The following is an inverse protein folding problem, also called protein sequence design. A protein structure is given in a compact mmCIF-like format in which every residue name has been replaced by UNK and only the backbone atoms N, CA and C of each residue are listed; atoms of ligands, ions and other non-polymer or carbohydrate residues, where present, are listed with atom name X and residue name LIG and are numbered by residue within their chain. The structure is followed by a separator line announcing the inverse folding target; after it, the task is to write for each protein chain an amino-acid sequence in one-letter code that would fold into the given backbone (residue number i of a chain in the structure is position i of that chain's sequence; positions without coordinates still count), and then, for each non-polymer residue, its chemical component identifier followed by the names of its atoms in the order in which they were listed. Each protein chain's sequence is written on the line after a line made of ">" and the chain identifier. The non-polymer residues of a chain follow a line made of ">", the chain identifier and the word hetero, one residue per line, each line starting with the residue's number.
data_IF_432842447456
#
_entry.id   IF_432842447456
#
_cell.length_a   1.000
_cell.length_b   1.000
_cell.length_c   1.000
_cell.angle_alpha   90.00
_cell.angle_beta   90.00
_cell.angle_gamma   90.00
#
_symmetry.space_group_name_H-M   'P 1'
#
loop_
_entity.id
_entity.type
_entity.pdbx_description
1 polymer ?
#
# COMPACT_ATOMS: atom_id res chain seq x y z
N UNK A 1 26.15 -18.63 -7.11
CA UNK A 1 25.40 -18.34 -7.32
C UNK A 1 23.88 -19.11 -7.27
N UNK A 2 23.51 -17.91 -5.95
CA UNK A 2 21.93 -18.84 -5.06
C UNK A 2 20.63 -18.13 -6.00
N UNK A 3 20.22 -18.90 -6.52
CA UNK A 3 18.57 -18.41 -6.88
C UNK A 3 17.41 -17.18 -6.52
N UNK A 4 17.99 -16.20 -6.74
CA UNK A 4 16.64 -15.32 -6.45
C UNK A 4 15.50 -15.65 -6.18
N UNK A 5 14.81 -16.05 -4.84
CA UNK A 5 13.69 -16.45 -4.55
C UNK A 5 13.02 -15.42 -4.42
N UNK A 6 13.21 -14.25 -5.17
CA UNK A 6 12.15 -12.80 -4.98
C UNK A 6 11.16 -12.80 -5.77
N UNK A 7 10.78 -13.61 -6.22
CA UNK A 7 9.35 -13.43 -7.69
C UNK A 7 8.25 -14.25 -7.19
N UNK A 8 7.81 -15.12 -6.04
CA UNK A 8 6.92 -15.70 -6.06
C UNK A 8 5.55 -14.92 -5.89
N UNK A 9 4.51 -15.30 -6.79
CA UNK A 9 3.67 -14.54 -7.60
C UNK A 9 2.37 -14.69 -6.13
N UNK A 10 2.45 -13.10 -5.88
CA UNK A 10 1.91 -13.03 -4.87
C UNK A 10 0.70 -13.37 -5.25
N UNK A 11 -0.26 -14.53 -4.54
CA UNK A 11 -1.17 -15.08 -4.60
C UNK A 11 -2.23 -14.13 -4.69
N UNK A 12 -2.94 -13.63 -5.84
CA UNK A 12 -4.22 -12.74 -5.09
C UNK A 12 -5.42 -13.01 -4.67
N UNK A 13 -5.68 -12.55 -2.99
CA UNK A 13 -6.40 -13.30 -2.54
C UNK A 13 -7.80 -12.51 -3.55
N UNK A 14 -8.82 -13.41 -3.51
CA UNK A 14 -9.79 -12.78 -3.75
C UNK A 14 -10.38 -11.83 -3.02
N UNK A 15 -11.20 -10.87 -3.85
CA UNK A 15 -11.38 -9.18 -2.80
C UNK A 15 -10.11 -8.23 -2.93
N UNK A 16 -9.08 -8.48 -3.54
CA UNK A 16 -7.74 -7.58 -3.51
C UNK A 16 -7.85 -5.90 -4.41
N UNK A 17 -8.52 -6.38 -5.08
CA UNK A 17 -9.28 -5.39 -6.47
C UNK A 17 -10.30 -4.43 -5.43
N UNK A 18 -11.35 -4.88 -4.81
CA UNK A 18 -12.10 -4.50 -3.71
C UNK A 18 -11.43 -3.63 -2.68
N UNK A 19 -10.50 -4.27 -2.01
CA UNK A 19 -9.97 -4.22 -1.00
C UNK A 19 -9.09 -2.33 -1.28
N UNK A 20 -8.49 -2.73 -2.70
CA UNK A 20 -7.44 -1.33 -3.00
C UNK A 20 -8.76 -0.27 -3.22
N UNK A 21 -9.79 -0.62 -4.03
CA UNK A 21 -10.63 0.58 -4.51
C UNK A 21 -11.07 1.09 -3.00
N UNK A 22 -11.62 0.92 -2.54
CA UNK A 22 -12.21 0.74 -0.72
C UNK A 22 -11.14 1.40 0.08
N UNK A 23 -9.80 1.24 0.05
CA UNK A 23 -8.68 1.98 0.54
C UNK A 23 -8.11 3.46 -0.17
N UNK A 24 -8.56 3.72 -1.88
CA UNK A 24 -8.14 4.70 -2.13
C UNK A 24 -9.39 5.73 -1.87
N UNK A 25 -10.32 5.29 -1.87
CA UNK A 25 -11.65 6.15 -1.18
C UNK A 25 -11.53 6.23 -0.47
N UNK A 26 -11.40 5.52 0.90
CA UNK A 26 -10.98 5.94 2.23
C UNK A 26 -9.74 7.08 2.28
N UNK A 27 -8.86 6.99 1.77
CA UNK A 27 -7.72 8.11 1.52
C UNK A 27 -8.24 8.90 1.03
N UNK A 28 -8.82 9.16 -0.08
CA UNK A 28 -9.03 10.25 -0.75
C UNK A 28 -10.51 11.38 0.09
N UNK A 29 -11.09 10.41 0.91
CA UNK A 29 -12.01 11.01 1.74
C UNK A 29 -11.30 11.79 3.16
N UNK A 30 -10.61 11.09 3.99
CA UNK A 30 -9.74 11.33 4.56
C UNK A 30 -8.42 12.23 5.25
N UNK A 31 -8.12 12.15 3.69
CA UNK A 31 -7.04 13.52 3.24
C UNK A 31 -7.69 14.39 2.56
N UNK A 32 -8.72 14.53 1.94
CA UNK A 32 -9.89 15.71 1.56
C UNK A 32 -8.79 16.03 -0.02
N UNK A 33 -8.02 14.96 -0.76
CA UNK A 33 -7.96 14.92 -1.75
C UNK A 33 -8.67 15.17 -3.28
N UNK A 34 -7.38 16.12 -4.05
CA UNK A 34 -8.76 16.19 -5.12
C UNK A 34 -8.50 15.22 -6.24
N UNK A 35 -9.15 15.40 -7.25
CA UNK A 35 -9.87 14.56 -8.51
C UNK A 35 -8.20 14.69 -9.16
N UNK A 36 -7.70 15.45 -9.41
CA UNK A 36 -6.35 15.49 -9.80
C UNK A 36 -5.08 14.65 -8.92
N UNK A 37 -5.90 14.56 -7.61
CA UNK A 37 -4.65 14.01 -7.46
C UNK A 37 -4.25 12.07 -7.31
N UNK A 38 -3.28 11.60 -7.69
CA UNK A 38 -3.27 9.89 -7.88
C UNK A 38 -2.88 9.85 -6.72
N UNK A 39 -3.78 8.59 -6.26
CA UNK A 39 -3.42 7.64 -5.44
C UNK A 39 -3.25 6.05 -5.49
N UNK A 40 -2.02 5.77 -4.85
CA UNK A 40 -1.16 4.58 -5.30
C UNK A 40 -0.95 3.87 -3.87
N UNK A 41 -1.39 2.40 -4.25
CA UNK A 41 -1.51 1.22 -2.94
C UNK A 41 -0.40 0.14 -3.38
N UNK A 42 0.41 -0.08 -2.97
CA UNK A 42 1.51 -0.99 -2.59
C UNK A 42 1.50 -1.48 -1.29
N UNK A 43 1.53 -2.79 -1.70
CA UNK A 43 2.48 -3.71 -0.83
C UNK A 43 4.08 -4.42 -0.91
N UNK A 44 4.24 -3.72 0.35
CA UNK A 44 5.99 -3.86 0.11
C UNK A 44 6.00 -4.83 1.82
N UNK A 45 7.34 -6.28 1.56
CA UNK A 45 7.86 -6.45 2.10
C UNK A 45 8.69 -6.09 3.00
N UNK A 46 8.14 -6.02 4.27
CA UNK A 46 9.27 -5.41 5.41
C UNK A 46 10.39 -6.53 6.14
N UNK A 47 11.23 -6.29 6.26
CA UNK A 47 12.54 -6.98 6.79
C UNK A 47 12.90 -6.65 8.05
N UNK A 48 12.29 -5.59 8.97
CA UNK A 48 12.95 -5.32 9.78
C UNK A 48 11.91 -6.11 11.19
N UNK A 49 12.70 -6.62 12.42
CA UNK A 49 12.37 -7.26 13.51
C UNK A 49 10.89 -6.66 14.20
N UNK A 50 9.72 -7.23 14.32
CA UNK A 50 8.83 -6.64 14.89
C UNK A 50 7.93 -6.28 13.99
N UNK A 51 8.26 -6.14 12.15
CA UNK A 51 7.10 -5.75 11.11
C UNK A 51 6.49 -7.01 10.63
N UNK A 52 5.02 -7.10 10.45
CA UNK A 52 4.38 -7.69 9.34
C UNK A 52 5.27 -8.49 7.95
N UNK A 53 5.21 -9.00 7.58
CA UNK A 53 5.91 -9.86 6.17
C UNK A 53 5.64 -8.90 5.04
N UNK A 54 4.39 -8.40 5.13
CA UNK A 54 3.79 -7.45 4.36
C UNK A 54 2.91 -5.93 4.97
N UNK A 55 3.97 -5.28 4.59
CA UNK A 55 3.06 -3.51 4.81
C UNK A 55 2.45 -3.15 3.88
N UNK A 56 1.21 -2.10 3.54
CA UNK A 56 0.34 -1.67 2.49
C UNK A 56 1.02 -0.14 3.06
N UNK A 57 1.72 0.30 1.90
CA UNK A 57 1.91 1.62 1.59
C UNK A 57 1.25 2.72 0.86
N UNK A 58 0.69 3.77 1.09
CA UNK A 58 -0.45 4.23 0.49
C UNK A 58 0.35 5.73 0.51
N UNK A 59 0.24 6.19 -1.11
CA UNK A 59 1.09 7.46 -1.81
C UNK A 59 -0.21 8.17 -2.58
N UNK A 60 -0.40 9.65 -2.01
CA UNK A 60 -0.74 10.64 -2.55
C UNK A 60 -0.09 11.32 -3.30
N UNK A 61 -0.23 11.37 -4.92
CA UNK A 61 0.79 12.63 -5.37
C UNK A 61 0.16 13.10 -6.39
N UNK A 62 -0.33 14.40 -6.05
CA UNK A 62 -0.92 15.83 -6.92
C UNK A 62 0.18 16.31 -7.96
N UNK A 63 -0.25 16.17 -9.04
CA UNK A 63 0.71 17.21 -9.85
C UNK A 63 1.23 18.44 -9.82
N UNK A 64 0.60 19.24 -9.08
CA UNK A 64 0.67 20.78 -8.32
C UNK A 64 1.57 20.72 -6.96
N UNK A 65 1.72 20.28 -6.15
CA UNK A 65 2.83 20.05 -5.26
C UNK A 65 3.29 18.77 -4.59
N UNK A 66 4.00 19.08 -3.64
CA UNK A 66 4.98 17.71 -2.83
C UNK A 66 3.93 16.79 -2.46
N UNK A 67 4.78 15.58 -2.72
CA UNK A 67 4.03 14.06 -2.49
C UNK A 67 3.98 14.25 -1.26
N UNK A 68 2.71 13.57 -0.58
CA UNK A 68 1.99 13.23 0.79
C UNK A 68 2.05 11.81 0.72
N UNK A 69 2.84 11.22 1.68
CA UNK A 69 3.25 9.25 1.62
C UNK A 69 1.92 8.99 3.04
N UNK A 70 1.33 8.09 3.29
CA UNK A 70 1.11 7.57 4.53
C UNK A 70 0.65 5.76 4.55
N UNK A 71 2.15 5.31 5.40
CA UNK A 71 2.06 3.97 5.77
C UNK A 71 0.95 3.78 6.82
N UNK A 72 -0.10 2.44 6.07
CA UNK A 72 -0.72 1.95 7.00
C UNK A 72 -0.47 0.25 7.45
N UNK A 73 0.44 0.52 8.71
CA UNK A 73 1.02 -0.85 9.04
C UNK A 73 -0.21 -1.79 9.74
N UNK A 74 -0.26 -2.84 8.94
CA UNK A 74 -1.18 -4.20 9.54
C UNK A 74 -0.73 -4.19 11.06
N UNK A 75 -1.96 -4.56 12.03
CA UNK A 75 -1.66 -4.42 13.24
C UNK A 75 -1.25 -6.21 13.17
N UNK A 76 -0.22 -6.26 14.13
CA UNK A 76 -0.22 -8.02 14.46
C UNK A 76 -1.16 -8.68 15.23
N UNK A 77 -1.93 -8.73 14.67
CA UNK A 77 -2.87 -10.25 15.56
C UNK A 77 -2.02 -11.07 15.65
N UNK A 78 -1.75 -10.97 17.06
CA UNK A 78 -1.20 -12.27 17.85
C UNK A 78 -2.46 -13.59 18.36
#
# INVERSE_FOLDING_TARGET
>A
MKPNLFLSPRRTKSGYREAVAWIKAETRSALRLDDDTTVSVSELSCSDPGCPDVETVIEAVDCTLDPAAMILQRPDIH
#
